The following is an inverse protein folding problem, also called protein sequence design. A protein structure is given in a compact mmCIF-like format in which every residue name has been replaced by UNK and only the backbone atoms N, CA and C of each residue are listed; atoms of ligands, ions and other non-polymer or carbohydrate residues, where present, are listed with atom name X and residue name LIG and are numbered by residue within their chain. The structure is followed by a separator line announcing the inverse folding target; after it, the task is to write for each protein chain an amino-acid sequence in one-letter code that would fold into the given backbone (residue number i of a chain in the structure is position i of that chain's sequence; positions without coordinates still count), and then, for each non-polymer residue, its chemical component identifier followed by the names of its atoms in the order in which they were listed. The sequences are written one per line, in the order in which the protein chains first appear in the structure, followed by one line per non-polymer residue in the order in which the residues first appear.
data_IF_736209266621
#
_entry.id   IF_736209266621
#
_cell.length_a   1.000
_cell.length_b   1.000
_cell.length_c   1.000
_cell.angle_alpha   90.00
_cell.angle_beta   90.00
_cell.angle_gamma   90.00
#
_symmetry.space_group_name_H-M   'P 1'
#
loop_
_entity.id
_entity.type
_entity.pdbx_description
1 polymer ?
#
# COMPACT_ATOMS: atom_id res chain seq x y z
N UNK A 1 70.40 51.40 15.55
CA UNK A 1 70.13 50.15 14.80
C UNK A 1 71.67 49.68 14.65
N UNK A 2 71.81 48.37 15.36
CA UNK A 2 73.20 47.72 14.93
C UNK A 2 73.34 47.82 13.16
N UNK A 3 74.15 47.65 13.20
CA UNK A 3 74.22 47.14 11.22
C UNK A 3 75.42 45.95 11.50
N UNK A 4 75.03 44.78 11.48
CA UNK A 4 75.33 43.51 11.45
C UNK A 4 75.60 43.05 10.42
N UNK A 5 76.92 42.93 9.18
CA UNK A 5 76.70 42.22 8.14
C UNK A 5 76.42 41.06 8.22
N UNK A 6 76.43 40.05 8.89
CA UNK A 6 76.49 39.02 8.75
C UNK A 6 75.25 38.18 8.26
N UNK A 7 74.24 39.21 8.96
CA UNK A 7 72.80 38.79 9.08
C UNK A 7 72.04 39.53 8.95
N UNK A 8 71.46 39.09 7.61
CA UNK A 8 70.57 40.40 6.75
C UNK A 8 69.08 40.77 6.91
N UNK A 9 68.68 41.56 8.44
CA UNK A 9 67.62 41.46 9.06
C UNK A 9 66.45 42.33 7.73
N UNK A 10 66.68 43.06 6.88
CA UNK A 10 65.86 43.09 6.36
C UNK A 10 65.33 42.31 5.44
N UNK A 11 66.41 41.95 4.87
CA UNK A 11 66.33 40.37 3.45
C UNK A 11 65.15 39.22 4.53
N UNK A 12 65.65 39.23 5.80
CA UNK A 12 64.97 38.04 6.42
C UNK A 12 63.65 38.45 6.75
N UNK A 13 63.13 39.87 6.91
CA UNK A 13 61.94 40.14 6.82
C UNK A 13 61.33 40.46 4.97
N UNK A 14 61.77 40.77 4.45
CA UNK A 14 61.45 40.55 2.80
C UNK A 14 60.66 39.06 2.74
N UNK A 15 61.45 38.29 2.78
CA UNK A 15 61.57 36.93 2.63
C UNK A 15 60.49 36.51 3.38
N UNK A 16 60.11 37.08 5.36
CA UNK A 16 59.15 36.26 5.62
C UNK A 16 57.30 36.75 5.08
N UNK A 17 57.60 38.41 5.13
CA UNK A 17 56.15 38.84 4.11
C UNK A 17 55.89 37.76 2.86
N UNK A 18 57.34 37.54 1.73
CA UNK A 18 56.88 37.12 0.50
C UNK A 18 56.03 35.66 1.06
N UNK A 19 57.04 34.68 1.94
CA UNK A 19 56.43 33.28 2.06
C UNK A 19 54.50 33.69 2.78
N UNK A 20 54.31 34.64 3.54
CA UNK A 20 53.01 35.18 4.12
C UNK A 20 51.89 35.34 2.58
N UNK A 21 52.46 36.06 1.46
CA UNK A 21 51.83 36.27 0.49
C UNK A 21 51.52 35.22 0.03
N UNK A 22 52.88 34.18 -0.56
CA UNK A 22 52.69 33.11 -1.19
C UNK A 22 51.28 32.20 -0.44
N UNK A 23 51.73 31.79 0.48
CA UNK A 23 50.44 30.84 1.11
C UNK A 23 49.35 31.66 1.21
N UNK A 24 48.98 32.91 1.16
CA UNK A 24 47.25 33.58 1.19
C UNK A 24 47.25 33.30 -0.43
N UNK A 25 48.19 33.09 -1.39
CA UNK A 25 47.93 33.36 -2.66
C UNK A 25 47.82 31.84 -2.97
N UNK A 26 47.97 30.64 -2.60
CA UNK A 26 48.19 29.44 -2.94
C UNK A 26 46.77 28.98 -2.02
N UNK A 27 45.89 29.49 -1.51
CA UNK A 27 45.19 29.76 -0.35
C UNK A 27 43.33 29.89 -1.34
N UNK A 28 44.12 31.27 -2.08
CA UNK A 28 43.02 31.89 -2.70
C UNK A 28 42.66 31.00 -4.15
N UNK A 29 43.87 30.77 -4.41
CA UNK A 29 43.78 29.73 -5.79
C UNK A 29 43.32 28.09 -5.70
N UNK A 30 43.41 27.50 -4.57
CA UNK A 30 42.64 26.82 -4.15
C UNK A 30 40.70 27.10 -4.09
N UNK A 31 40.90 27.70 -3.50
CA UNK A 31 39.29 28.42 -3.12
C UNK A 31 38.76 28.54 -4.51
N UNK A 32 39.42 29.02 -5.55
CA UNK A 32 39.19 29.56 -6.63
C UNK A 32 39.05 28.28 -7.58
N UNK A 33 39.92 27.38 -7.55
CA UNK A 33 39.58 26.19 -7.97
C UNK A 33 38.68 25.23 -7.45
N UNK A 34 38.16 25.25 -6.46
CA UNK A 34 36.90 24.38 -5.42
C UNK A 34 35.67 24.92 -5.75
N UNK A 35 35.96 26.70 -5.88
CA UNK A 35 34.12 27.21 -6.12
C UNK A 35 33.98 27.48 -4.12
N UNK A 36 34.73 27.04 -3.26
CA UNK A 36 34.17 26.68 -2.12
C UNK A 36 35.32 27.41 -1.19
N UNK A 37 34.37 28.38 0.33
CA UNK A 37 35.44 29.05 1.13
C UNK A 37 36.38 28.36 2.06
N UNK A 38 35.47 27.22 2.64
CA UNK A 38 35.89 25.82 3.30
C UNK A 38 36.28 24.38 2.87
N UNK A 39 37.80 24.78 2.43
CA UNK A 39 38.40 23.01 1.95
C UNK A 39 38.82 22.13 2.90
N UNK A 40 39.41 22.68 4.32
CA UNK A 40 39.84 22.64 5.34
C UNK A 40 39.62 22.65 6.65
N UNK A 41 39.56 21.97 7.91
CA UNK A 41 39.25 22.02 9.13
C UNK A 41 40.01 23.70 9.07
N UNK A 42 41.12 23.99 8.76
CA UNK A 42 41.94 24.71 9.33
C UNK A 42 41.24 26.02 8.47
N UNK A 43 40.66 25.96 7.62
CA UNK A 43 39.80 27.11 7.46
C UNK A 43 38.66 27.92 8.55
N UNK A 44 37.77 26.69 8.63
CA UNK A 44 36.54 27.39 9.59
C UNK A 44 36.27 25.77 10.17
N UNK A 45 36.28 25.54 11.25
CA UNK A 45 35.93 24.01 11.68
C UNK A 45 34.71 23.87 12.06
N UNK A 46 33.97 25.12 12.39
CA UNK A 46 33.01 25.30 13.24
C UNK A 46 31.48 25.19 11.48
N UNK A 47 32.24 25.83 10.79
CA UNK A 47 31.59 26.30 9.08
C UNK A 47 31.55 24.58 8.82
N UNK A 48 32.98 24.06 8.84
CA UNK A 48 33.09 22.83 8.01
C UNK A 48 32.17 21.70 8.94
N UNK A 49 31.67 21.46 10.41
CA UNK A 49 30.73 21.07 10.80
C UNK A 49 29.03 21.13 10.68
N UNK A 50 28.92 22.32 10.23
CA UNK A 50 27.78 22.94 9.77
C UNK A 50 27.64 22.53 8.74
N UNK A 51 28.33 22.54 7.70
CA UNK A 51 28.57 22.34 6.29
C UNK A 51 28.39 20.73 6.11
N UNK A 52 28.87 19.68 6.73
CA UNK A 52 29.07 18.15 6.44
C UNK A 52 27.96 17.61 7.18
N UNK A 53 26.98 18.42 8.57
CA UNK A 53 25.83 18.06 8.98
C UNK A 53 24.95 18.40 7.83
N UNK A 54 24.92 19.61 6.67
CA UNK A 54 23.80 19.95 5.99
C UNK A 54 24.10 19.01 4.59
N UNK A 55 24.94 18.68 4.91
CA UNK A 55 25.47 17.91 3.39
C UNK A 55 25.25 16.12 3.62
N UNK A 56 25.43 15.62 4.78
CA UNK A 56 24.34 14.61 5.60
C UNK A 56 22.72 14.41 5.54
N UNK A 57 22.60 15.97 5.64
CA UNK A 57 20.83 16.15 5.33
C UNK A 57 20.35 16.36 4.44
N UNK A 58 21.03 17.37 3.55
CA UNK A 58 20.92 16.85 2.19
C UNK A 58 20.53 15.61 1.21
N UNK A 59 22.02 14.76 1.01
CA UNK A 59 22.24 13.44 0.82
C UNK A 59 20.66 12.62 1.65
N UNK A 60 20.46 12.82 2.96
CA UNK A 60 19.47 11.94 3.54
C UNK A 60 18.33 12.05 2.94
N UNK A 61 18.10 13.66 2.76
CA UNK A 61 16.84 14.06 1.66
C UNK A 61 16.80 13.26 0.21
N UNK A 62 17.60 13.27 -0.43
CA UNK A 62 17.70 12.98 -1.43
C UNK A 62 17.42 11.16 -1.95
N UNK A 63 17.81 10.57 -0.70
CA UNK A 63 17.06 9.27 -0.55
C UNK A 63 15.79 9.04 -0.06
N UNK A 64 15.34 10.25 0.96
CA UNK A 64 13.87 10.42 0.74
C UNK A 64 12.62 10.70 0.02
N UNK A 65 13.44 11.56 -1.39
CA UNK A 65 12.38 11.81 -2.44
C UNK A 65 12.55 10.35 -2.53
N UNK A 66 13.60 9.29 -3.15
CA UNK A 66 13.30 7.96 -4.05
C UNK A 66 12.64 7.65 -3.02
N UNK A 67 12.42 7.41 -1.76
CA UNK A 67 11.55 6.34 -0.91
C UNK A 67 9.89 6.65 -0.95
N UNK A 68 9.90 8.07 -1.14
CA UNK A 68 8.84 8.60 -1.44
C UNK A 68 8.01 8.04 -3.02
N UNK A 69 8.67 8.48 -4.18
CA UNK A 69 8.69 8.61 -5.31
C UNK A 69 8.10 6.74 -4.99
N UNK A 70 8.82 5.59 -4.96
CA UNK A 70 8.63 4.04 -4.33
C UNK A 70 7.46 4.07 -3.99
N UNK A 71 6.65 5.24 -2.47
CA UNK A 71 5.53 4.34 -1.96
C UNK A 71 4.76 5.03 -3.02
N UNK A 72 4.83 6.36 -3.32
CA UNK A 72 3.46 6.26 -4.92
C UNK A 72 3.84 5.55 -5.68
N UNK A 73 4.43 5.58 -6.33
CA UNK A 73 4.43 4.29 -7.38
C UNK A 73 3.67 2.78 -7.21
N UNK A 74 4.20 2.46 -5.55
CA UNK A 74 3.51 1.04 -5.30
C UNK A 74 2.04 1.76 -4.91
N UNK A 75 1.54 2.64 -4.24
CA UNK A 75 -0.10 3.07 -4.10
C UNK A 75 -0.84 3.46 -5.40
N UNK A 76 0.06 3.76 -6.72
CA UNK A 76 -0.86 3.86 -7.69
C UNK A 76 -0.84 2.05 -8.76
N UNK A 77 -0.22 1.72 -8.48
CA UNK A 77 -0.10 -0.07 -8.79
C UNK A 77 -1.58 -0.79 -7.91
N UNK A 78 -1.49 -0.38 -6.29
CA UNK A 78 -2.16 -0.54 -5.87
C UNK A 78 -3.44 -0.47 -6.01
N UNK A 79 -3.63 1.00 -6.66
CA UNK A 79 -5.14 1.53 -7.01
C UNK A 79 -5.82 1.40 -8.02
N UNK A 80 -4.75 0.82 -9.01
CA UNK A 80 -5.36 0.42 -10.36
C UNK A 80 -5.81 -0.93 -10.96
N UNK A 81 -5.16 -1.74 -9.70
CA UNK A 81 -5.54 -2.95 -9.61
C UNK A 81 -7.09 -2.29 -8.36
N UNK A 82 -7.22 -1.76 -7.77
CA UNK A 82 -8.62 -1.70 -7.35
C UNK A 82 -9.55 -1.22 -7.99
N UNK A 83 -9.28 0.04 -8.57
CA UNK A 83 -10.32 0.14 -10.07
C UNK A 83 -10.84 -1.22 -10.84
N UNK A 84 -10.17 -1.88 -11.08
CA UNK A 84 -10.16 -3.27 -11.73
C UNK A 84 -11.60 -4.43 -10.85
N UNK A 85 -10.99 -4.13 -9.70
CA UNK A 85 -11.69 -5.04 -8.76
C UNK A 85 -13.22 -4.58 -8.43
N UNK A 86 -13.02 -2.81 -8.75
CA UNK A 86 -14.09 -2.07 -8.07
C UNK A 86 -15.25 -2.13 -9.70
N UNK A 87 -14.52 -2.18 -10.47
CA UNK A 87 -15.16 -2.38 -12.13
C UNK A 87 -16.14 -3.75 -11.84
N UNK A 88 -15.29 -4.80 -11.40
CA UNK A 88 -16.19 -6.30 -11.70
C UNK A 88 -16.68 -6.22 -10.43
N UNK A 89 -16.58 -5.31 -9.61
CA UNK A 89 -18.07 -5.82 -8.52
C UNK A 89 -19.20 -4.89 -8.55
N UNK A 90 -18.97 -3.62 -9.68
CA UNK A 90 -19.93 -3.15 -9.90
C UNK A 90 -20.69 -4.36 -10.80
N UNK A 91 -20.04 -5.10 -11.98
CA UNK A 91 -20.49 -5.94 -12.74
C UNK A 91 -21.77 -6.94 -12.16
N UNK A 92 -20.77 -7.66 -10.68
CA UNK A 92 -21.67 -8.57 -10.41
C UNK A 92 -23.03 -8.03 -9.25
N UNK A 93 -22.60 -6.31 -9.19
CA UNK A 93 -23.78 -5.81 -8.55
C UNK A 93 -25.21 -5.64 -9.33
N UNK A 94 -24.73 -5.98 -10.66
CA UNK A 94 -25.76 -5.60 -12.17
C UNK A 94 -26.25 -6.51 -12.31
N UNK A 95 -25.24 -7.92 -11.90
CA UNK A 95 -25.85 -9.35 -12.33
C UNK A 95 -26.74 -9.80 -11.42
N UNK A 96 -26.34 -9.09 -10.00
CA UNK A 96 -27.41 -9.67 -8.39
C UNK A 96 -28.66 -9.10 -9.11
N UNK A 97 -28.73 -7.72 -9.81
CA UNK A 97 -29.95 -7.03 -9.65
C UNK A 97 -30.70 -7.47 -11.00
N UNK A 98 -30.38 -8.27 -11.85
CA UNK A 98 -30.60 -8.71 -12.83
C UNK A 98 -31.40 -10.43 -12.38
N UNK A 99 -30.68 -10.89 -11.69
CA UNK A 99 -31.37 -12.06 -11.52
C UNK A 99 -31.98 -12.52 -10.36
N UNK A 100 -32.12 -10.88 -9.65
CA UNK A 100 -33.65 -10.75 -8.40
C UNK A 100 -34.57 -10.47 -9.49
N UNK A 101 -34.75 -10.40 -10.55
CA UNK A 101 -36.30 -10.04 -11.26
C UNK A 101 -36.65 -11.71 -11.72
N UNK A 102 -38.17 -11.06 -11.13
CA UNK A 102 -39.03 -12.48 -11.09
C UNK A 102 -39.25 -12.80 -12.37
N UNK A 103 -39.63 -12.39 -13.92
CA UNK A 103 -39.85 -13.05 -15.14
C UNK A 103 -38.15 -13.70 -15.13
N UNK A 104 -36.87 -13.93 -14.70
CA UNK A 104 -36.14 -14.84 -15.52
C UNK A 104 -36.19 -16.38 -14.96
N UNK A 105 -36.00 -17.36 -15.97
CA UNK A 105 -35.85 -18.02 -15.28
C UNK A 105 -34.99 -19.20 -14.56
N UNK A 106 -34.91 -20.15 -14.07
CA UNK A 106 -34.04 -20.46 -13.57
C UNK A 106 -32.94 -21.64 -13.91
N UNK A 107 -32.49 -21.54 -15.20
CA UNK A 107 -31.72 -21.60 -16.22
C UNK A 107 -30.73 -20.19 -16.60
N UNK A 108 -31.53 -19.44 -16.34
CA UNK A 108 -30.82 -17.62 -16.70
C UNK A 108 -30.24 -17.51 -15.59
N UNK A 109 -31.00 -17.75 -14.29
CA UNK A 109 -30.36 -17.56 -13.05
C UNK A 109 -29.19 -17.89 -12.90
N UNK A 110 -29.14 -19.43 -13.68
CA UNK A 110 -27.79 -20.37 -12.93
C UNK A 110 -26.70 -20.10 -14.17
N UNK A 111 -26.95 -19.35 -15.00
CA UNK A 111 -26.40 -18.98 -16.44
C UNK A 111 -25.40 -17.47 -15.56
N UNK A 112 -26.02 -16.56 -15.15
CA UNK A 112 -25.81 -15.36 -14.04
C UNK A 112 -25.03 -15.80 -13.00
N UNK A 113 -25.30 -17.00 -12.16
CA UNK A 113 -24.55 -16.85 -11.43
C UNK A 113 -23.43 -17.75 -11.57
N UNK A 114 -23.25 -18.22 -12.69
CA UNK A 114 -21.60 -19.14 -13.77
C UNK A 114 -21.40 -17.77 -13.67
N UNK A 115 -21.84 -16.48 -14.44
CA UNK A 115 -20.92 -15.12 -14.78
C UNK A 115 -20.22 -15.03 -13.43
N UNK A 116 -20.95 -14.92 -12.15
CA UNK A 116 -20.91 -13.89 -10.94
C UNK A 116 -19.47 -14.93 -10.40
N UNK A 117 -19.59 -16.59 -10.40
CA UNK A 117 -18.77 -17.17 -9.87
C UNK A 117 -17.36 -16.71 -10.97
N UNK A 118 -16.92 -16.97 -12.19
CA UNK A 118 -15.95 -16.24 -12.84
C UNK A 118 -15.69 -15.16 -12.34
N UNK A 119 -16.25 -14.03 -12.07
CA UNK A 119 -15.85 -12.58 -11.70
C UNK A 119 -15.06 -13.03 -10.50
N UNK A 120 -15.78 -13.91 -9.75
CA UNK A 120 -15.05 -14.10 -8.53
C UNK A 120 -13.92 -14.48 -8.54
N UNK A 121 -13.75 -15.49 -9.12
CA UNK A 121 -11.94 -15.58 -9.59
C UNK A 121 -11.17 -14.91 -10.02
N UNK A 122 -11.93 -14.05 -10.78
CA UNK A 122 -10.94 -12.76 -11.34
C UNK A 122 -10.70 -12.02 -9.97
N UNK A 123 -11.51 -11.28 -9.16
CA UNK A 123 -11.07 -10.93 -8.19
C UNK A 123 -10.49 -11.07 -7.79
N UNK A 124 -10.15 -12.48 -7.05
CA UNK A 124 -9.15 -13.34 -6.63
C UNK A 124 -7.64 -13.58 -6.86
N UNK A 125 -8.23 -13.43 -8.56
CA UNK A 125 -6.64 -13.19 -9.38
C UNK A 125 -6.05 -11.99 -9.33
N UNK A 126 -6.94 -11.35 -9.24
CA UNK A 126 -6.37 -9.36 -9.26
C UNK A 126 -5.51 -9.24 -8.17
N UNK A 127 -6.30 -9.76 -6.74
CA UNK A 127 -5.89 -10.11 -5.35
C UNK A 127 -4.53 -10.40 -5.37
N UNK A 128 -4.51 -11.90 -6.18
CA UNK A 128 -3.45 -12.29 -5.78
C UNK A 128 -1.99 -12.13 -6.64
N UNK A 129 -2.35 -11.63 -7.73
CA UNK A 129 -1.26 -11.22 -8.65
C UNK A 129 -0.57 -9.80 -9.15
N UNK A 130 -1.49 -8.82 -8.05
CA UNK A 130 -1.43 -7.58 -7.71
C UNK A 130 0.21 -7.44 -6.91
N UNK A 131 1.61 -7.38 -7.31
CA UNK A 131 2.75 -7.13 -6.78
C UNK A 131 3.65 -5.99 -7.03
N UNK A 132 4.37 -5.75 -6.08
CA UNK A 132 4.71 -4.24 -6.47
C UNK A 132 6.59 -5.05 -5.68
N UNK A 133 7.59 -4.73 -6.68
CA UNK A 133 8.99 -5.34 -5.67
C UNK A 133 9.01 -6.77 -5.12
N UNK A 134 8.15 -7.50 -5.91
CA UNK A 134 8.02 -8.83 -5.43
C UNK A 134 7.42 -9.39 -4.39
N UNK A 135 6.53 -8.31 -3.29
CA UNK A 135 5.46 -8.32 -2.31
C UNK A 135 4.32 -8.12 -3.02
N UNK A 136 3.50 -8.97 -2.44
CA UNK A 136 2.16 -9.03 -2.47
C UNK A 136 1.69 -8.19 -2.10
N UNK A 137 0.12 -7.13 -2.98
CA UNK A 137 -0.16 -5.75 -2.12
C UNK A 137 -1.41 -6.17 -1.66
N UNK A 138 -1.84 -6.69 -2.53
CA UNK A 138 -3.73 -7.27 -2.02
C UNK A 138 -4.09 -8.37 -1.27
N UNK A 139 -3.23 -9.23 -1.02
CA UNK A 139 -3.35 -10.56 -0.52
C UNK A 139 -3.88 -10.70 1.11
N UNK A 140 -3.90 -9.45 1.89
CA UNK A 140 -3.79 -9.32 2.64
C UNK A 140 -2.61 -9.71 3.62
N UNK A 141 -1.80 -10.15 3.29
CA UNK A 141 -0.13 -10.30 3.82
C UNK A 141 0.77 -9.12 3.77
N UNK A 142 0.19 -8.03 3.46
CA UNK A 142 1.18 -6.57 3.08
C UNK A 142 1.32 -6.17 4.35
N UNK A 143 0.44 -5.89 5.20
CA UNK A 143 0.64 -5.49 6.47
C UNK A 143 0.37 -3.86 6.76
N UNK A 144 1.31 -3.22 7.19
CA UNK A 144 1.15 -1.99 7.64
C UNK A 144 3.31 -1.54 7.13
N UNK A 145 3.27 -1.21 6.09
CA UNK A 145 4.38 -0.75 6.08
C UNK A 145 5.02 1.24 6.11
N UNK A 146 6.36 0.78 6.46
CA UNK A 146 6.74 2.34 6.61
C UNK A 146 7.56 2.85 5.49
N UNK A 147 7.42 3.67 5.01
CA UNK A 147 8.33 4.72 4.02
C UNK A 147 8.86 5.93 4.77
N UNK A 148 10.30 5.72 4.93
CA UNK A 148 11.31 6.77 5.65
C UNK A 148 11.16 7.95 4.77
N UNK A 149 10.41 9.49 4.70
CA UNK A 149 10.39 10.11 3.67
C UNK A 149 11.19 11.27 4.79
N UNK A 150 11.62 11.48 5.47
CA UNK A 150 12.90 12.46 6.15
C UNK A 150 14.52 12.17 6.23
N UNK A 151 14.76 12.80 6.47
CA UNK A 151 16.71 13.20 6.67
C UNK A 151 16.82 12.27 8.13
N UNK A 152 16.48 12.42 9.30
CA UNK A 152 16.46 11.95 10.70
C UNK A 152 15.06 10.50 10.50
N UNK A 153 16.16 9.50 11.53
CA UNK A 153 15.38 8.37 12.10
C UNK A 153 14.27 8.74 12.50
N UNK A 154 13.05 7.57 12.22
CA UNK A 154 11.75 7.77 12.39
C UNK A 154 10.47 8.99 12.14
N UNK A 155 11.37 9.66 10.77
CA UNK A 155 10.32 10.38 9.73
C UNK A 155 10.25 9.46 8.81
N UNK A 156 8.97 9.04 9.47
CA UNK A 156 8.21 7.62 8.65
C UNK A 156 6.63 8.28 8.32
N UNK A 157 6.42 7.49 6.80
CA UNK A 157 4.74 7.20 6.44
C UNK A 157 4.69 6.08 6.53
N UNK A 158 3.29 5.77 7.20
CA UNK A 158 2.87 4.31 7.32
C UNK A 158 2.10 4.25 6.21
N UNK A 159 2.13 3.29 5.60
CA UNK A 159 1.00 2.69 4.41
C UNK A 159 0.44 1.22 4.97
N UNK A 160 -1.21 1.61 4.66
CA UNK A 160 -1.49 0.19 5.07
C UNK A 160 -2.39 -0.35 3.77
N UNK A 161 -2.39 -1.23 3.15
CA UNK A 161 -3.51 -1.90 2.15
C UNK A 161 -3.98 -3.17 2.78
N UNK A 162 -5.27 -2.80 3.20
CA UNK A 162 -6.20 -4.03 3.64
C UNK A 162 -6.50 -5.20 2.51
N UNK A 163 -6.99 -6.54 2.81
CA UNK A 163 -7.30 -7.82 2.17
C UNK A 163 -8.01 -7.09 1.24
N UNK A 164 -8.32 -7.58 -0.16
CA UNK A 164 -9.13 -7.41 -1.22
C UNK A 164 -9.31 -8.86 -2.07
N UNK A 165 -9.87 -9.85 -1.24
CA UNK A 165 -9.90 -11.16 -1.87
C UNK A 165 -11.67 -11.40 -1.65
N UNK A 166 -12.11 -12.46 -2.08
CA UNK A 166 -13.50 -12.46 -2.02
C UNK A 166 -13.54 -13.28 -0.72
N UNK A 167 -12.60 -13.83 0.11
CA UNK A 167 -12.99 -13.85 1.17
C UNK A 167 -12.87 -13.02 2.28
N UNK A 168 -12.36 -11.73 1.83
CA UNK A 168 -12.80 -10.44 3.30
C UNK A 168 -13.60 -10.05 2.76
N UNK A 169 -13.94 -9.65 1.33
CA UNK A 169 -15.80 -9.42 1.19
C UNK A 169 -16.72 -10.34 0.86
N UNK A 170 -16.98 -11.11 1.92
CA UNK A 170 -17.74 -11.79 1.99
C UNK A 170 -18.81 -11.00 3.11
N UNK A 171 -20.13 -10.36 2.76
CA UNK A 171 -21.07 -9.92 3.85
C UNK A 171 -21.73 -11.05 4.39
N UNK A 172 -21.89 -10.80 5.68
CA UNK A 172 -22.41 -11.78 6.22
C UNK A 172 -23.98 -12.17 6.05
N UNK A 173 -24.14 -13.10 5.03
CA UNK A 173 -25.60 -13.56 4.39
C UNK A 173 -25.78 -15.06 5.21
N UNK A 174 -26.59 -15.10 5.84
CA UNK A 174 -27.64 -16.28 6.78
C UNK A 174 -27.72 -17.00 5.25
N UNK A 175 -27.28 -18.03 5.25
CA UNK A 175 -27.67 -19.39 4.28
C UNK A 175 -28.49 -20.64 5.65
N UNK A 176 -29.92 -20.18 5.44
CA UNK A 176 -30.47 -21.54 6.67
C UNK A 176 -30.79 -22.88 5.49
N UNK A 177 -29.98 -23.35 5.45
CA UNK A 177 -30.45 -24.75 4.65
C UNK A 177 -32.26 -25.66 5.96
N UNK A 178 -33.09 -25.48 4.88
CA UNK A 178 -33.91 -26.36 5.44
C UNK A 178 -33.96 -27.64 5.81
N UNK A 179 -33.21 -28.66 6.82
CA UNK A 179 -33.13 -30.13 6.45
C UNK A 179 -34.46 -30.74 6.18
N UNK A 180 -34.81 -31.02 4.96
CA UNK A 180 -35.76 -31.58 4.21
C UNK A 180 -36.30 -32.94 5.20
N UNK A 181 -37.12 -32.85 6.07
CA UNK A 181 -37.63 -34.50 6.89
C UNK A 181 -37.68 -35.52 5.59
N UNK A 182 -36.85 -36.65 5.79
CA UNK A 182 -36.77 -37.97 5.08
C UNK A 182 -38.71 -38.69 5.00
N UNK A 183 -39.18 -38.32 5.48
CA UNK A 183 -40.48 -38.88 5.42
C UNK A 183 -41.21 -38.14 4.45
N UNK A 184 -42.46 -39.36 3.89
CA UNK A 184 -43.43 -38.66 2.90
C UNK A 184 -44.68 -38.05 3.75
N UNK A 185 -45.00 -36.64 3.17
CA UNK A 185 -45.84 -35.96 3.58
C UNK A 185 -47.30 -36.37 3.64
N UNK A 186 -47.50 -36.92 5.19
CA UNK A 186 -49.24 -37.71 5.01
C UNK A 186 -50.51 -36.77 4.86
N UNK A 187 -50.62 -35.68 4.88
CA UNK A 187 -51.12 -34.66 4.61
C UNK A 187 -50.70 -33.50 4.66
N UNK A 188 -51.78 -32.78 3.42
CA UNK A 188 -51.24 -31.61 2.83
C UNK A 188 -51.48 -30.45 3.96
N UNK A 189 -50.18 -29.71 4.39
CA UNK A 189 -50.56 -28.46 5.25
C UNK A 189 -49.21 -27.78 4.98
N UNK A 190 -49.48 -26.76 5.61
CA UNK A 190 -48.43 -25.71 5.72
C UNK A 190 -47.69 -25.72 7.10
N UNK A 191 -46.24 -26.10 6.71
CA UNK A 191 -45.42 -26.03 8.03
C UNK A 191 -44.53 -24.57 7.93
N UNK A 192 -44.93 -24.32 9.11
CA UNK A 192 -44.26 -22.51 9.41
C UNK A 192 -42.54 -23.24 10.37
N UNK A 193 -41.35 -23.23 9.25
CA UNK A 193 -40.23 -23.40 9.96
C UNK A 193 -40.15 -22.19 10.57
N UNK A 194 -39.63 -21.97 11.86
CA UNK A 194 -39.28 -20.92 12.59
C UNK A 194 -37.97 -20.93 13.05
N UNK A 195 -36.65 -19.99 12.54
CA UNK A 195 -35.47 -19.75 13.06
C UNK A 195 -35.03 -18.86 13.49
N UNK A 196 -34.56 -18.53 14.91
CA UNK A 196 -33.55 -17.29 15.45
C UNK A 196 -32.49 -16.93 15.20
N UNK A 197 -32.25 -16.10 14.65
CA UNK A 197 -31.06 -15.50 14.30
C UNK A 197 -30.67 -14.03 14.82
N UNK A 198 -29.82 -13.70 15.60
CA UNK A 198 -28.95 -12.68 16.99
C UNK A 198 -30.10 -12.08 17.46
N UNK A 199 -30.99 -12.72 17.69
CA UNK A 199 -32.32 -12.75 18.45
C UNK A 199 -33.55 -11.84 17.90
N UNK A 200 -33.59 -11.89 16.52
CA UNK A 200 -34.65 -12.10 15.69
C UNK A 200 -35.43 -12.84 14.83
N UNK A 201 -36.69 -13.59 15.34
CA UNK A 201 -37.32 -14.46 15.05
C UNK A 201 -38.09 -14.18 13.05
N UNK A 202 -37.31 -15.25 12.78
CA UNK A 202 -37.79 -15.44 11.17
C UNK A 202 -38.79 -17.01 10.74
N UNK A 203 -39.71 -16.81 10.26
CA UNK A 203 -40.65 -17.22 9.80
C UNK A 203 -40.77 -18.09 8.07
N UNK A 204 -41.06 -18.73 7.86
CA UNK A 204 -41.31 -19.29 6.33
C UNK A 204 -42.49 -20.73 6.55
N UNK A 205 -43.11 -19.94 5.99
CA UNK A 205 -44.30 -20.85 5.41
C UNK A 205 -43.80 -21.55 4.27
N UNK A 206 -43.82 -22.93 4.64
CA UNK A 206 -43.38 -23.74 3.37
C UNK A 206 -44.83 -24.55 3.38
N UNK A 207 -45.99 -24.50 2.30
CA UNK A 207 -46.76 -25.64 2.08
C UNK A 207 -46.43 -26.89 1.24
N UNK A 208 -46.62 -27.62 1.93
CA UNK A 208 -46.11 -29.14 1.18
C UNK A 208 -47.45 -29.60 1.30
N UNK A 209 -47.63 -30.36 -0.15
CA UNK A 209 -48.46 -31.25 -1.13
C UNK A 209 -49.02 -32.23 -0.52
N UNK A 210 -49.51 -33.39 -0.40
CA UNK A 210 -49.79 -34.58 0.43
C UNK A 210 -48.85 -35.47 -0.66
N UNK A 211 -47.84 -35.76 -0.21
CA UNK A 211 -47.15 -36.89 -1.02
C UNK A 211 -45.79 -36.67 -1.84
N UNK A 212 -45.49 -35.37 -1.67
CA UNK A 212 -44.34 -34.91 -1.82
C UNK A 212 -43.11 -35.37 -0.68
N UNK A 213 -42.07 -35.69 -1.01
CA UNK A 213 -40.75 -36.06 -0.34
C UNK A 213 -39.72 -34.80 -0.31
N UNK A 214 -38.90 -34.67 0.41
CA UNK A 214 -37.92 -33.37 1.04
C UNK A 214 -37.16 -33.26 -0.24
N UNK A 215 -36.86 -33.84 -1.22
CA UNK A 215 -36.07 -34.04 -2.30
C UNK A 215 -36.38 -32.66 -3.22
N UNK A 216 -37.57 -32.75 -3.23
CA UNK A 216 -38.39 -31.97 -4.00
C UNK A 216 -38.01 -30.54 -4.10
N UNK A 217 -38.14 -30.03 -2.57
CA UNK A 217 -37.93 -28.59 -2.01
C UNK A 217 -36.61 -28.37 -2.06
N UNK A 218 -35.50 -28.55 -2.20
CA UNK A 218 -33.90 -28.55 -1.71
C UNK A 218 -33.71 -28.20 -3.32
N UNK A 219 -34.33 -27.67 -4.51
CA UNK A 219 -33.93 -27.11 -5.88
C UNK A 219 -34.19 -25.87 -5.77
N UNK A 220 -34.60 -24.78 -4.68
CA UNK A 220 -34.88 -23.65 -4.81
C UNK A 220 -33.87 -22.82 -4.14
#
# INVERSE_FOLDING_TARGET
MALTVNTNVASLNTQRNLNASSKSMETTLQRLSTGSRINSAKDDAAGLQIANRLTSQVNGLNVAVKNSNDGISMAQTAEGALQQSTSLLQRMRDLALQSANGSNSDDERKALNNEVTELKKEVDRISNTTTFGGKKLLDGSFGTTTFQVGSAANEMISVKIDEMSTDSLKGKYFEGTVAAGTGAATASGTITVSGTVNGNNFSVDVTIASGTTGADYTKA
#
